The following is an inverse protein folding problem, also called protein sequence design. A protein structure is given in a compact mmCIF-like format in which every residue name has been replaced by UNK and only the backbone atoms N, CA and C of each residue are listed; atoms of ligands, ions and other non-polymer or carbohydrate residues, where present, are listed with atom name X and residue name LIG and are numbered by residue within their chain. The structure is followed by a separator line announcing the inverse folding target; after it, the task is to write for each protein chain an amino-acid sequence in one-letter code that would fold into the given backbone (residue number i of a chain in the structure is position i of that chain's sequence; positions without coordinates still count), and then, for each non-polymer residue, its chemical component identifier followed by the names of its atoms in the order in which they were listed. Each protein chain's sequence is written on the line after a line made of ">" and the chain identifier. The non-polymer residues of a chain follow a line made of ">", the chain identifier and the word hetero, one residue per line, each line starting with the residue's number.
data_IF_444402019570
#
_entry.id   IF_444402019570
#
_cell.length_a   1.000
_cell.length_b   1.000
_cell.length_c   1.000
_cell.angle_alpha   90.00
_cell.angle_beta   90.00
_cell.angle_gamma   90.00
#
_symmetry.space_group_name_H-M   'P 1'
#
loop_
_entity.id
_entity.type
_entity.pdbx_description
1 polymer ?
#
# COMPACT_ATOMS: atom_id res chain seq x y z
N UNK A 1 -28.22 -0.67 -14.86
CA UNK A 1 -28.23 -1.22 -13.41
C UNK A 1 -26.86 -0.25 -12.67
N UNK A 2 -26.03 -0.22 -14.02
CA UNK A 2 -24.95 0.87 -13.06
C UNK A 2 -25.18 2.29 -12.62
N UNK A 3 -26.57 2.69 -13.25
CA UNK A 3 -27.15 3.79 -13.12
C UNK A 3 -27.05 4.66 -11.67
N UNK A 4 -27.78 3.19 -10.92
CA UNK A 4 -27.99 3.16 -9.60
C UNK A 4 -27.46 3.71 -8.62
N UNK A 5 -26.35 2.46 -8.65
CA UNK A 5 -24.74 2.81 -7.81
C UNK A 5 -23.71 3.68 -7.72
N UNK A 6 -24.14 4.43 -8.82
CA UNK A 6 -23.14 5.70 -9.33
C UNK A 6 -23.78 6.92 -8.50
N UNK A 7 -25.01 6.98 -8.98
CA UNK A 7 -25.89 7.94 -8.65
C UNK A 7 -26.29 8.28 -7.36
N UNK A 8 -26.34 6.48 -6.37
CA UNK A 8 -26.22 6.69 -4.92
C UNK A 8 -25.13 6.61 -4.55
N UNK A 9 -24.19 6.50 -4.80
CA UNK A 9 -22.56 6.84 -4.39
C UNK A 9 -22.33 8.15 -4.50
N UNK A 10 -22.93 8.99 -5.44
CA UNK A 10 -21.95 10.45 -6.15
C UNK A 10 -23.32 11.25 -4.38
N UNK A 11 -24.64 11.13 -4.68
CA UNK A 11 -25.20 11.72 -3.35
C UNK A 11 -24.95 11.62 -1.94
N UNK A 12 -24.72 10.29 -1.82
CA UNK A 12 -24.34 9.87 -0.36
C UNK A 12 -22.61 10.60 -0.33
N UNK A 13 -21.52 10.60 -0.95
CA UNK A 13 -20.64 10.87 -0.24
C UNK A 13 -19.89 11.96 -1.06
N UNK A 14 -20.20 12.34 -2.31
CA UNK A 14 -20.02 13.45 -3.48
C UNK A 14 -21.00 14.78 -3.47
N UNK A 15 -21.79 14.66 -3.25
CA UNK A 15 -23.02 16.02 -3.54
C UNK A 15 -22.57 17.05 -2.28
N UNK A 16 -21.66 16.73 -1.30
CA UNK A 16 -21.83 17.68 -0.33
C UNK A 16 -20.30 18.08 0.09
N UNK A 17 -19.89 19.22 0.20
CA UNK A 17 -18.50 19.42 -0.08
C UNK A 17 -17.71 19.00 1.82
N UNK A 18 -17.91 18.46 2.57
CA UNK A 18 -17.47 18.27 3.73
C UNK A 18 -17.92 16.78 3.36
N UNK A 19 -19.01 16.51 3.00
CA UNK A 19 -18.75 14.92 2.88
C UNK A 19 -17.71 14.09 2.37
N UNK A 20 -17.50 14.56 1.02
CA UNK A 20 -16.30 14.81 0.05
C UNK A 20 -14.98 14.79 0.77
N UNK A 21 -14.72 15.77 1.17
CA UNK A 21 -13.55 16.59 1.78
C UNK A 21 -13.26 14.26 3.13
N UNK A 22 -14.33 14.02 4.03
CA UNK A 22 -14.31 13.46 4.78
C UNK A 22 -13.65 11.78 3.83
N UNK A 23 -14.35 11.59 3.30
CA UNK A 23 -14.47 10.76 1.74
C UNK A 23 -13.09 10.12 1.46
N UNK A 24 -12.72 11.65 0.69
CA UNK A 24 -11.54 11.67 0.39
C UNK A 24 -10.07 11.78 1.17
N UNK A 25 -10.10 12.04 2.57
CA UNK A 25 -9.16 11.74 3.58
C UNK A 25 -9.27 9.93 3.95
N UNK A 26 -11.08 9.53 4.49
CA UNK A 26 -10.43 8.00 4.38
C UNK A 26 -9.69 7.40 3.98
N UNK A 27 -10.41 7.65 2.13
CA UNK A 27 -9.92 6.75 0.88
C UNK A 27 -8.47 7.18 0.67
N UNK A 28 -7.63 8.23 1.08
CA UNK A 28 -6.57 7.84 0.86
C UNK A 28 -5.71 7.61 2.01
N UNK A 29 -5.86 7.75 3.38
CA UNK A 29 -5.30 7.04 4.26
C UNK A 29 -5.11 5.40 4.16
N UNK A 30 -6.80 4.79 3.80
CA UNK A 30 -7.05 3.61 3.73
C UNK A 30 -6.17 3.06 2.34
N UNK A 31 -6.21 3.83 1.28
CA UNK A 31 -5.31 3.29 0.02
C UNK A 31 -3.75 3.76 0.30
N UNK A 32 -3.10 4.28 0.99
CA UNK A 32 -1.67 4.68 1.65
C UNK A 32 -1.58 3.44 1.89
N UNK A 33 -2.39 2.63 3.28
CA UNK A 33 -1.93 1.96 3.91
C UNK A 33 -1.20 0.52 3.25
N UNK A 34 -2.91 0.22 1.98
CA UNK A 34 -2.71 -0.89 1.34
C UNK A 34 -1.74 -0.83 0.09
N UNK A 35 -1.99 0.51 -0.58
CA UNK A 35 -0.95 0.92 -2.02
C UNK A 35 1.02 0.10 -1.37
N UNK A 36 1.16 0.82 -0.10
CA UNK A 36 2.42 0.76 0.64
C UNK A 36 3.25 -0.88 0.85
N UNK A 37 1.73 -1.66 1.42
CA UNK A 37 2.22 -3.31 1.32
C UNK A 37 2.27 -3.74 0.00
N UNK A 38 1.17 -3.55 -0.74
CA UNK A 38 1.27 -4.11 -1.72
C UNK A 38 2.41 -4.28 -2.83
N UNK A 39 2.77 -2.63 -2.59
CA UNK A 39 3.81 -2.33 -3.48
C UNK A 39 5.60 -2.80 -3.15
N UNK A 40 5.02 -2.86 -2.12
CA UNK A 40 6.38 -3.87 -1.35
C UNK A 40 6.58 -5.42 -1.46
N UNK A 41 5.31 -6.17 -1.58
CA UNK A 41 5.23 -7.38 -1.69
C UNK A 41 5.96 -7.68 -3.39
N UNK A 42 5.45 -6.80 -4.11
CA UNK A 42 5.79 -7.02 -5.76
C UNK A 42 6.72 -6.53 -6.06
N UNK A 43 7.33 -5.32 -4.95
CA UNK A 43 8.72 -5.32 -5.53
C UNK A 43 9.69 -6.03 -5.02
N UNK A 44 9.34 -6.89 -4.03
CA UNK A 44 10.29 -7.90 -3.19
C UNK A 44 10.14 -9.40 -3.62
N UNK A 45 8.91 -9.68 -4.83
CA UNK A 45 8.83 -11.19 -5.95
C UNK A 45 9.36 -10.64 -6.54
N UNK A 46 9.80 -9.74 -7.40
CA UNK A 46 10.65 -9.28 -8.78
C UNK A 46 11.61 -9.24 -8.34
N UNK A 47 12.13 -8.56 -6.99
CA UNK A 47 13.60 -8.31 -7.00
C UNK A 47 14.29 -9.52 -5.74
N UNK A 48 13.49 -10.97 -6.17
CA UNK A 48 13.93 -11.78 -5.12
C UNK A 48 15.43 -12.35 -4.46
N UNK A 49 16.58 -12.72 -3.98
CA UNK A 49 17.39 -12.94 -4.12
C UNK A 49 18.57 -12.13 -4.39
N UNK A 50 17.75 -10.80 -4.66
CA UNK A 50 18.84 -9.27 -4.97
C UNK A 50 18.44 -8.31 -3.73
N UNK A 51 17.60 -8.44 -2.85
CA UNK A 51 17.70 -7.29 -2.01
C UNK A 51 18.46 -7.99 -0.93
N UNK A 52 19.09 -7.07 0.26
CA UNK A 52 19.85 -6.84 1.11
C UNK A 52 18.99 -7.73 2.55
N UNK A 53 18.06 -7.60 2.39
CA UNK A 53 16.83 -8.89 3.92
C UNK A 53 17.54 -10.33 2.94
N UNK A 54 17.41 -10.85 1.46
CA UNK A 54 17.63 -12.04 1.30
C UNK A 54 18.93 -12.70 1.56
N UNK A 55 20.29 -11.30 1.26
CA UNK A 55 21.62 -11.71 1.06
C UNK A 55 22.30 -11.25 2.48
N UNK A 56 21.83 -10.73 3.61
CA UNK A 56 22.52 -10.38 4.89
C UNK A 56 23.04 -11.32 5.60
N UNK A 57 21.98 -12.36 5.54
CA UNK A 57 22.51 -13.77 6.40
C UNK A 57 24.08 -14.42 6.04
N UNK A 58 24.38 -14.54 4.63
CA UNK A 58 25.55 -14.13 4.07
C UNK A 58 27.09 -13.55 4.58
N UNK A 59 26.45 -12.28 4.72
CA UNK A 59 27.53 -10.95 5.35
C UNK A 59 27.42 -10.79 6.83
N UNK A 60 26.35 -11.13 7.12
CA UNK A 60 26.53 -11.18 8.88
C UNK A 60 27.02 -11.76 9.89
N UNK A 61 26.95 -13.33 9.19
CA UNK A 61 27.96 -14.40 9.93
C UNK A 61 29.03 -14.16 9.57
N UNK A 62 29.64 -14.20 8.30
CA UNK A 62 30.91 -13.26 8.10
C UNK A 62 31.66 -12.50 9.32
N UNK A 63 30.91 -11.44 9.55
CA UNK A 63 31.17 -10.46 10.39
C UNK A 63 31.62 -10.58 11.99
N UNK A 64 30.67 -11.88 12.24
CA UNK A 64 30.89 -12.10 13.75
C UNK A 64 31.50 -13.73 13.64
N UNK A 65 32.30 -13.81 13.15
CA UNK A 65 33.23 -15.56 13.29
C UNK A 65 34.53 -14.57 12.80
N UNK A 66 34.78 -13.20 12.49
CA UNK A 66 35.69 -12.58 12.35
C UNK A 66 36.54 -11.72 13.58
N UNK A 67 35.09 -11.74 14.68
CA UNK A 67 35.82 -11.36 15.93
C UNK A 67 36.30 -12.19 17.25
#
# INVERSE_FOLDING_TARGET
>A
MASIASSSLYNALFRRNYTMLGAVFVGAFTFEMWYGSTMDKIWDKNNRGRQWKDIRSKYAEDAEEEE
#
